data_IF_371154708282
#
_entry.id   IF_371154708282
#
_cell.length_a   1.000
_cell.length_b   1.000
_cell.length_c   1.000
_cell.angle_alpha   90.00
_cell.angle_beta   90.00
_cell.angle_gamma   90.00
#
_symmetry.space_group_name_H-M   'P 1'
#
loop_
_entity.id
_entity.type
_entity.pdbx_description
1 polymer ?
#
# COMPACT_ATOMS: atom_id res chain seq x y z
N UNK A 1 -16.34 2.24 11.67
CA UNK A 1 -15.87 1.03 10.57
C UNK A 1 -14.48 1.27 9.88
N UNK A 2 -13.37 0.78 10.23
CA UNK A 2 -11.62 1.51 9.67
C UNK A 2 -11.76 0.80 8.08
N UNK A 3 -12.19 1.20 7.28
CA UNK A 3 -11.49 0.72 5.79
C UNK A 3 -10.05 1.12 5.63
N UNK A 4 -9.14 -0.04 5.30
CA UNK A 4 -7.56 -0.16 5.32
C UNK A 4 -7.47 -0.38 3.86
N UNK A 5 -6.81 0.16 2.99
CA UNK A 5 -6.20 0.47 1.92
C UNK A 5 -4.89 -0.53 1.56
N UNK A 6 -4.38 -1.65 0.73
CA UNK A 6 -3.20 -2.16 1.12
C UNK A 6 -2.93 -2.32 -0.97
N UNK A 7 -1.78 -0.98 -1.35
CA UNK A 7 -1.50 -0.77 -2.85
C UNK A 7 0.60 -1.67 -2.55
N UNK A 8 0.21 -2.72 -3.51
CA UNK A 8 1.36 -3.32 -3.37
C UNK A 8 1.29 -4.20 -2.36
N UNK A 9 1.53 -5.51 -2.64
CA UNK A 9 2.42 -6.75 -1.50
C UNK A 9 3.77 -6.75 -1.44
N UNK A 10 4.71 -6.61 -1.13
CA UNK A 10 6.14 -7.27 -0.64
C UNK A 10 6.10 -7.83 0.14
N UNK A 11 7.40 -8.48 0.52
CA UNK A 11 7.98 -9.22 1.56
C UNK A 11 7.08 -8.62 3.05
N UNK A 12 7.25 -7.73 3.08
CA UNK A 12 6.95 -6.97 4.32
C UNK A 12 5.49 -6.69 4.83
N UNK A 13 5.09 -6.58 3.38
CA UNK A 13 3.48 -6.54 3.54
C UNK A 13 2.09 -7.47 3.99
N UNK A 14 3.13 -8.86 3.30
CA UNK A 14 2.15 -10.18 3.74
C UNK A 14 1.70 -10.00 5.60
N UNK A 15 3.20 -9.89 6.02
CA UNK A 15 2.72 -9.89 7.93
C UNK A 15 1.90 -8.88 7.94
N UNK A 16 2.06 -7.58 7.46
CA UNK A 16 1.45 -6.56 8.23
C UNK A 16 -0.07 -7.02 7.66
N UNK A 17 -0.45 -7.52 6.48
CA UNK A 17 -1.49 -8.25 5.60
C UNK A 17 -2.13 -9.16 7.05
N UNK A 18 -1.89 -9.98 6.78
CA UNK A 18 -2.25 -10.93 7.88
C UNK A 18 -2.46 -10.22 9.66
N UNK A 19 -1.73 -9.63 9.92
CA UNK A 19 -2.02 -9.12 11.46
C UNK A 19 -3.52 -7.92 11.12
N UNK A 20 -3.39 -7.45 10.05
CA UNK A 20 -4.35 -6.44 9.84
C UNK A 20 -5.86 -7.09 9.63
N UNK A 21 -5.60 -8.36 8.81
CA UNK A 21 -6.88 -8.79 8.71
C UNK A 21 -7.45 -9.66 10.07
N UNK A 22 -6.93 -9.78 11.03
CA UNK A 22 -7.44 -10.63 12.52
C UNK A 22 -8.13 -8.86 12.97
N UNK A 23 -7.64 -7.89 12.40
CA UNK A 23 -8.11 -6.54 13.02
C UNK A 23 -9.77 -6.51 12.91
N UNK A 24 -10.54 -5.86 13.58
CA UNK A 24 -11.63 -5.44 13.39
C UNK A 24 -12.05 -4.11 12.41
N UNK A 25 -12.40 -4.76 10.87
CA UNK A 25 -12.54 -3.59 9.90
C UNK A 25 -12.41 -4.17 8.69
N UNK A 26 -12.23 -3.43 7.57
CA UNK A 26 -12.75 -3.88 5.96
C UNK A 26 -11.20 -3.75 5.59
N UNK A 27 -10.30 -4.69 4.81
CA UNK A 27 -9.09 -4.43 4.25
C UNK A 27 -9.42 -5.50 2.71
N UNK A 28 -8.64 -4.44 1.86
CA UNK A 28 -8.38 -4.86 0.53
C UNK A 28 -7.06 -4.51 0.47
N UNK A 29 -6.37 -5.64 -0.68
CA UNK A 29 -5.37 -5.51 -0.83
C UNK A 29 -5.69 -5.59 -2.36
N UNK A 30 -4.27 -4.29 -3.27
CA UNK A 30 -4.67 -4.47 -4.84
C UNK A 30 -3.08 -4.72 -5.04
N UNK A 31 -2.45 -5.50 -5.65
CA UNK A 31 -1.01 -5.79 -6.15
C UNK A 31 -1.16 -6.50 -7.37
N UNK A 32 0.11 -6.26 -8.08
CA UNK A 32 0.02 -6.63 -9.36
C UNK A 32 0.53 -8.32 -9.79
N UNK A 33 1.24 -8.83 -8.20
CA UNK A 33 1.52 -10.38 -8.20
C UNK A 33 0.21 -11.05 -7.98
N UNK A 34 -0.51 -11.64 -9.28
CA UNK A 34 -1.43 -12.56 -8.99
C UNK A 34 -1.76 -13.67 -8.23
N UNK A 35 -0.15 -14.65 -8.07
CA UNK A 35 0.41 -15.46 -6.95
C UNK A 35 -0.27 -14.67 -5.39
N UNK A 36 0.35 -13.61 -4.67
CA UNK A 36 -0.35 -13.31 -3.54
C UNK A 36 -2.04 -13.24 -3.80
N UNK A 37 -2.52 -12.23 -4.87
CA UNK A 37 -3.96 -12.56 -4.72
C UNK A 37 -4.41 -13.76 -4.56
N UNK A 38 -4.50 -14.58 -4.74
CA UNK A 38 -4.73 -15.65 -5.17
C UNK A 38 -4.55 -16.43 -3.48
N UNK A 39 -2.84 -16.11 -3.01
CA UNK A 39 -3.18 -16.44 -1.87
C UNK A 39 -4.05 -15.86 -0.98
N UNK A 40 -3.75 -14.71 -0.78
CA UNK A 40 -5.08 -13.99 0.34
C UNK A 40 -6.28 -14.64 0.13
N UNK A 41 -7.05 -14.68 -1.14
CA UNK A 41 -8.21 -14.77 -1.67
C UNK A 41 -8.41 -16.42 -0.53
N UNK A 42 -7.70 -17.29 -0.75
CA UNK A 42 -8.07 -18.49 0.04
C UNK A 42 -7.89 -18.18 1.34
N UNK A 43 -7.15 -17.28 2.10
CA UNK A 43 -7.14 -17.12 3.37
C UNK A 43 -8.44 -16.35 3.55
N UNK A 44 -9.61 -15.71 2.51
CA UNK A 44 -10.49 -15.15 2.99
C UNK A 44 -10.48 -13.72 2.99
N UNK A 45 -8.96 -13.27 2.73
CA UNK A 45 -9.03 -11.94 2.46
C UNK A 45 -9.03 -11.06 1.38
N UNK A 46 -10.26 -10.15 1.27
CA UNK A 46 -9.99 -9.20 -0.27
C UNK A 46 -9.25 -8.46 -0.96
N UNK A 47 -8.79 -9.04 -2.00
CA UNK A 47 -7.54 -9.18 -2.74
C UNK A 47 -7.97 -8.91 -4.27
N UNK A 48 -7.27 -8.05 -5.10
CA UNK A 48 -7.40 -7.82 -6.64
C UNK A 48 -5.77 -7.80 -7.13
N UNK A 49 -6.14 -8.54 -8.09
CA UNK A 49 -4.56 -7.86 -9.09
C UNK A 49 -5.32 -6.97 -9.81
N UNK A 50 -4.31 -5.91 -9.81
CA UNK A 50 -4.21 -4.73 -10.53
C UNK A 50 -3.21 -3.56 -9.94
N UNK A 51 -2.53 -3.12 -11.13
CA UNK A 51 -1.22 -2.00 -10.89
C UNK A 51 -1.28 -1.17 -9.49
N UNK A 52 -0.87 -1.52 -8.99
CA UNK A 52 -1.11 -0.58 -7.40
C UNK A 52 -0.45 1.59 -8.33
N UNK A 53 0.61 1.29 -8.98
CA UNK A 53 0.68 2.32 -9.76
C UNK A 53 -0.15 3.15 -10.77
N UNK A 54 -1.47 2.22 -11.44
CA UNK A 54 -2.45 3.13 -11.97
C UNK A 54 -3.15 3.58 -11.27
N UNK A 55 -3.59 4.80 -11.08
CA UNK A 55 -4.87 5.75 -10.17
C UNK A 55 -6.29 4.85 -10.58
N UNK A 56 -6.08 4.53 -11.86
CA UNK A 56 -7.54 3.68 -12.15
C UNK A 56 -8.05 3.08 -11.56
N UNK A 57 -6.76 1.87 -10.70
CA UNK A 57 -7.44 0.98 -9.95
C UNK A 57 -7.63 1.47 -8.85
N UNK A 58 -7.45 2.56 -8.18
CA UNK A 58 -8.44 3.20 -6.84
C UNK A 58 -9.58 4.06 -7.13
N UNK A 59 -9.46 4.52 -8.36
CA UNK A 59 -10.72 5.24 -8.71
C UNK A 59 -11.78 4.79 -8.61
N UNK A 60 -12.08 3.43 -8.36
CA UNK A 60 -13.53 2.65 -7.99
C UNK A 60 -13.75 2.07 -6.66
N UNK A 61 -12.48 2.25 -5.60
CA UNK A 61 -12.45 1.91 -4.14
C UNK A 61 -12.93 3.14 -2.88
N UNK A 62 -13.99 2.27 -2.59
CA UNK A 62 -14.32 3.56 -1.65
C UNK A 62 -13.47 4.17 -0.56
N UNK A 63 -13.84 5.22 0.38
CA UNK A 63 -12.47 5.96 0.75
C UNK A 63 -12.43 5.22 1.89
N UNK A 64 -11.02 5.17 1.95
CA UNK A 64 -10.00 4.32 2.99
C UNK A 64 -9.71 5.30 3.82
N UNK A 65 -9.64 4.51 5.43
CA UNK A 65 -9.30 5.73 6.12
C UNK A 65 -7.60 5.50 6.54
N UNK A 66 -7.39 4.75 6.29
CA UNK A 66 -6.03 3.86 6.12
C UNK A 66 -5.18 3.43 4.47
N UNK A 67 -4.15 4.27 3.95
CA UNK A 67 -3.82 3.05 3.04
C UNK A 67 -2.03 2.94 3.10
N UNK A 68 -1.81 1.52 3.09
CA UNK A 68 -0.45 1.28 3.19
C UNK A 68 -0.10 1.10 1.57
N UNK A 69 1.08 1.80 1.36
CA UNK A 69 2.00 1.68 -0.20
C UNK A 69 3.44 0.73 0.00
N UNK A 70 3.05 -0.61 0.01
CA UNK A 70 4.12 -1.63 0.09
C UNK A 70 4.54 -2.53 -0.68
N UNK A 71 4.80 -1.93 -2.41
CA UNK A 71 5.35 -2.83 -2.97
C UNK A 71 7.01 -3.16 -2.85
N UNK A 72 8.16 -3.76 -3.53
CA UNK A 72 9.31 -4.04 -3.36
C UNK A 72 9.89 -3.13 -4.23
N UNK A 73 9.06 -2.40 -5.07
CA UNK A 73 9.76 -1.14 -5.94
C UNK A 73 9.00 0.29 -5.54
N UNK A 74 10.48 0.93 -5.73
CA UNK A 74 10.49 2.35 -5.20
C UNK A 74 9.69 3.33 -5.76
N UNK A 75 9.98 3.04 -7.29
CA UNK A 75 8.68 4.04 -7.99
C UNK A 75 7.61 3.55 -8.04
N UNK A 76 7.42 2.06 -8.21
CA UNK A 76 5.75 1.56 -8.02
C UNK A 76 5.39 2.56 -6.97
N UNK A 77 5.46 2.33 -5.49
CA UNK A 77 5.28 2.97 -3.99
C UNK A 77 5.28 4.63 -4.49
N UNK A 78 5.73 5.23 -5.26
CA UNK A 78 5.98 6.60 -5.38
C UNK A 78 4.68 7.34 -6.52
N UNK A 79 4.40 6.12 -7.61
CA UNK A 79 3.31 6.48 -7.75
C UNK A 79 2.36 6.15 -7.71
N UNK A 80 1.98 5.00 -6.81
CA UNK A 80 0.81 4.90 -6.19
C UNK A 80 0.79 5.73 -4.78
N UNK A 81 1.90 6.24 -4.50
CA UNK A 81 1.40 7.00 -3.32
C UNK A 81 0.87 8.57 -3.73
N UNK A 82 1.08 9.04 -4.98
CA UNK A 82 0.95 10.51 -5.84
C UNK A 82 -0.97 10.48 -6.03
N UNK A 83 -0.86 8.94 -6.68
CA UNK A 83 -2.24 8.79 -6.47
C UNK A 83 -3.15 8.51 -5.97
N UNK A 84 -2.91 7.98 -4.58
CA UNK A 84 -3.65 8.11 -3.51
C UNK A 84 -3.40 9.03 -2.72
N UNK A 85 -2.58 10.02 -3.28
CA UNK A 85 -2.68 11.54 -1.81
C UNK A 85 -3.26 12.48 -3.07
N UNK A 86 -3.57 12.08 -4.09
CA UNK A 86 -4.45 13.39 -4.83
C UNK A 86 -6.10 12.59 -4.92
N UNK A 87 -6.56 11.33 -4.66
CA UNK A 87 -7.67 10.57 -4.87
C UNK A 87 -7.93 10.53 -3.46
N UNK A 88 -7.77 10.64 -2.34
CA UNK A 88 -7.67 10.66 -0.93
C UNK A 88 -7.15 11.32 -0.34
N UNK A 89 -7.26 12.90 -0.07
CA UNK A 89 -6.22 13.63 0.77
C UNK A 89 -6.59 13.36 2.37
N UNK A 90 -7.77 12.78 2.42
CA UNK A 90 -8.20 12.85 4.03
C UNK A 90 -7.83 11.52 4.69
N UNK A 91 -7.14 10.42 4.06
CA UNK A 91 -6.70 9.22 4.50
C UNK A 91 -5.45 9.18 5.13
N UNK A 92 -5.35 8.31 5.86
CA UNK A 92 -3.86 8.13 6.01
C UNK A 92 -2.94 7.51 5.43
N UNK A 93 -1.88 8.06 4.73
CA UNK A 93 -1.08 7.16 4.19
C UNK A 93 0.10 7.04 4.69
N UNK A 94 0.46 5.48 5.02
CA UNK A 94 1.63 5.10 5.76
C UNK A 94 2.27 4.34 4.12
N UNK A 95 4.17 5.18 3.42
CA UNK A 95 4.68 4.48 2.22
C UNK A 95 6.02 3.74 2.83
N UNK A 96 6.33 2.30 2.27
CA UNK A 96 7.29 2.03 2.32
C UNK A 96 8.12 2.42 1.88
N UNK A 97 9.50 3.10 1.94
CA UNK A 97 10.38 3.53 0.80
C UNK A 97 11.02 2.39 -0.47
N UNK A 98 11.09 1.14 -0.02
CA UNK A 98 11.32 0.01 -0.72
C UNK A 98 13.12 -0.10 -0.48
N UNK A 99 13.34 -1.22 -1.17
CA UNK A 99 14.90 -1.47 -1.12
C UNK A 99 16.17 -0.50 -1.66
N UNK A 100 15.69 0.21 -2.85
CA UNK A 100 16.84 1.04 -3.22
C UNK A 100 16.49 2.51 -3.44
N UNK A 101 15.38 3.18 -2.50
CA UNK A 101 15.10 4.45 -2.49
C UNK A 101 16.25 5.63 -2.20
N UNK A 102 15.92 6.81 -3.13
CA UNK A 102 17.65 7.79 -3.39
C UNK A 102 16.81 8.80 -2.45
N UNK A 103 17.57 9.30 -2.18
CA UNK A 103 17.47 10.59 -1.31
C UNK A 103 15.89 11.62 -1.60
N UNK A 104 16.14 12.03 -2.91
CA UNK A 104 15.41 12.49 -3.47
C UNK A 104 13.84 11.58 -3.14
N UNK A 105 13.86 10.71 -3.84
CA UNK A 105 12.94 9.66 -3.47
C UNK A 105 12.13 9.89 -2.15
N UNK A 106 13.18 9.85 -0.86
CA UNK A 106 12.93 9.55 0.53
C UNK A 106 12.45 11.15 0.99
N UNK A 107 12.55 12.23 0.26
CA UNK A 107 12.19 13.61 0.70
C UNK A 107 10.58 13.55 -0.13
N UNK A 108 10.44 13.15 -0.99
CA UNK A 108 8.89 13.26 -2.14
C UNK A 108 7.58 12.18 -1.34
N UNK A 109 8.37 11.04 -0.57
CA UNK A 109 7.40 10.30 0.22
C UNK A 109 7.41 10.85 1.47
N UNK A 110 8.28 11.85 2.21
CA UNK A 110 7.72 12.27 3.29
C UNK A 110 6.94 13.76 2.94
N UNK A 111 6.79 14.54 1.93
CA UNK A 111 6.01 15.06 1.11
C UNK A 111 4.96 14.69 1.14
N UNK A 112 4.32 13.70 0.47
CA UNK A 112 2.87 12.97 0.03
C UNK A 112 2.40 12.42 1.44
N UNK A 113 3.26 11.25 2.14
CA UNK A 113 2.54 10.29 2.85
C UNK A 113 3.14 10.74 4.31
N UNK A 114 1.71 10.51 4.82
CA UNK A 114 1.66 10.35 6.63
C UNK A 114 2.76 9.93 7.51
N UNK A 115 3.12 9.06 6.84
CA UNK A 115 4.70 8.34 7.74
C UNK A 115 4.81 7.39 6.05
N UNK A 116 6.34 7.20 7.02
CA UNK A 116 7.43 6.83 5.65
C UNK A 116 8.26 5.30 6.62
N UNK A 117 8.28 4.33 6.06
CA UNK A 117 9.07 3.25 6.45
C UNK A 117 10.36 3.08 5.66
N UNK A 118 11.35 3.16 6.44
CA UNK A 118 12.61 2.79 5.66
C UNK A 118 12.88 1.88 6.20
N UNK A 119 13.28 0.62 5.14
CA UNK A 119 13.88 -0.61 5.87
C UNK A 119 15.60 -0.60 6.28
N UNK A 120 16.19 0.69 5.70
CA UNK A 120 17.33 0.86 5.88
C UNK A 120 17.56 1.41 7.17
N UNK A 121 16.32 1.96 7.86
CA UNK A 121 16.52 2.94 9.11
C UNK A 121 15.58 1.57 10.50
N UNK A 122 14.64 0.61 9.90
CA UNK A 122 14.68 -0.50 10.93
C UNK A 122 15.88 -1.30 11.75
N UNK A 123 16.28 -0.13 12.59
CA UNK A 123 17.44 -1.57 13.11
C UNK A 123 17.18 -1.15 14.95
#
# INVERSE_FOLDING_TARGET
MVFRLVLGCGTVCRQVTERVAERDGRVLVITDDESVVETLRDESVPARSADPADPDTIANVDTPDVIFVASDRTDVNRAALEAARERFPDAVIVAYLGGNATAADRDRFAELADRTVDPTDAI
#
